data_IF_240921264069
#
_entry.id   IF_240921264069
#
_cell.length_a   1.000
_cell.length_b   1.000
_cell.length_c   1.000
_cell.angle_alpha   90.00
_cell.angle_beta   90.00
_cell.angle_gamma   90.00
#
_symmetry.space_group_name_H-M   'P 1'
#
loop_
_entity.id
_entity.type
_entity.pdbx_description
1 polymer ?
#
# COMPACT_ATOMS: atom_id res chain seq x y z
N UNK A 1 -11.03 12.73 -8.24
CA UNK A 1 -12.09 11.61 -8.05
C UNK A 1 -11.40 10.01 -8.30
N UNK A 2 -10.67 10.65 -9.47
CA UNK A 2 -9.81 8.81 -9.62
C UNK A 2 -8.55 8.84 -9.44
N UNK A 3 -8.22 9.24 -8.55
CA UNK A 3 -6.62 9.09 -7.41
C UNK A 3 -7.12 8.18 -6.13
N UNK A 4 -8.31 8.15 -6.06
CA UNK A 4 -8.35 6.90 -4.66
C UNK A 4 -8.60 5.55 -5.19
N UNK A 5 -8.82 5.26 -6.47
CA UNK A 5 -9.36 3.58 -6.98
C UNK A 5 -8.28 3.10 -6.61
N UNK A 6 -6.62 3.50 -6.39
CA UNK A 6 -5.61 3.13 -6.61
C UNK A 6 -5.18 1.90 -5.71
N UNK A 7 -5.22 3.07 -4.25
CA UNK A 7 -4.91 2.56 -3.39
C UNK A 7 -6.07 2.17 -2.03
N UNK A 8 -7.23 2.47 -2.70
CA UNK A 8 -8.63 1.31 -1.66
C UNK A 8 -9.08 0.59 -2.64
N UNK A 9 -8.84 -0.12 -3.85
CA UNK A 9 -9.02 -1.05 -4.80
C UNK A 9 -8.19 -2.00 -4.27
N UNK A 10 -7.24 -1.85 -3.73
CA UNK A 10 -5.87 -2.90 -3.02
C UNK A 10 -6.18 -2.87 -1.29
N UNK A 11 -7.17 -2.57 -1.01
CA UNK A 11 -7.20 -2.23 0.41
C UNK A 11 -8.92 -3.17 0.57
N UNK A 12 -9.46 -3.53 -0.46
CA UNK A 12 -10.59 -3.93 0.05
C UNK A 12 -10.43 -5.73 -0.08
N UNK A 13 -9.25 -6.14 -0.01
CA UNK A 13 -8.81 -7.67 -0.32
C UNK A 13 -8.13 -8.32 0.17
N UNK A 14 -7.91 -8.30 1.13
CA UNK A 14 -6.79 -9.00 2.30
C UNK A 14 -7.37 -9.14 3.34
N UNK A 15 -7.65 -9.82 4.03
CA UNK A 15 -7.17 -10.15 5.61
C UNK A 15 -7.21 -11.43 6.01
N UNK A 16 -6.41 -11.92 6.66
CA UNK A 16 -6.64 -13.02 7.82
C UNK A 16 -6.60 -12.66 9.09
N UNK A 17 -7.15 -13.71 10.27
CA UNK A 17 -7.19 -13.19 11.26
C UNK A 17 -5.96 -13.74 11.97
N UNK A 18 -5.11 -12.46 12.54
CA UNK A 18 -4.39 -13.09 14.12
C UNK A 18 -3.77 -11.71 14.57
N UNK A 19 -4.06 -11.70 15.85
CA UNK A 19 -3.83 -10.44 16.55
C UNK A 19 -2.45 -10.32 17.10
N UNK A 20 -1.60 -9.64 16.42
CA UNK A 20 -0.38 -9.23 17.61
C UNK A 20 -0.61 -7.76 17.64
N UNK A 21 -1.28 -7.05 18.65
CA UNK A 21 -0.68 -5.72 19.14
C UNK A 21 0.57 -5.63 19.31
N UNK A 22 0.97 -4.49 18.42
CA UNK A 22 1.60 -4.36 18.39
C UNK A 22 0.80 -2.35 18.33
N UNK A 23 0.89 -1.38 19.42
CA UNK A 23 0.26 -0.42 19.21
C UNK A 23 -0.19 0.39 17.93
N UNK A 24 -1.34 0.66 17.58
CA UNK A 24 -1.45 1.82 16.74
C UNK A 24 -0.53 2.90 16.66
N UNK A 25 -0.16 2.91 17.75
CA UNK A 25 0.93 4.28 17.81
C UNK A 25 2.35 4.56 17.19
N UNK A 26 2.56 3.58 16.47
CA UNK A 26 3.93 3.32 15.80
C UNK A 26 3.83 2.86 14.68
N UNK A 27 2.58 2.82 14.05
CA UNK A 27 1.94 2.37 12.32
C UNK A 27 3.37 3.39 10.89
N UNK A 28 4.09 2.68 10.54
CA UNK A 28 5.48 3.01 9.52
C UNK A 28 4.87 3.30 8.62
N UNK A 29 4.50 4.47 7.46
CA UNK A 29 4.21 4.01 6.03
C UNK A 29 5.19 3.72 5.19
N UNK A 30 6.02 4.04 5.60
CA UNK A 30 7.57 3.91 4.39
C UNK A 30 8.68 3.41 5.61
N UNK A 31 8.69 1.84 4.85
CA UNK A 31 9.56 0.66 5.42
C UNK A 31 10.66 1.15 5.47
N UNK A 32 12.30 0.43 6.28
CA UNK A 32 13.48 0.45 5.94
C UNK A 32 14.00 0.03 4.42
N UNK A 33 13.31 -1.35 4.04
CA UNK A 33 13.63 -1.79 2.77
C UNK A 33 12.70 -0.69 1.64
N UNK A 34 12.55 0.65 1.70
CA UNK A 34 11.70 0.57 0.25
C UNK A 34 10.45 0.75 -0.02
N UNK A 35 9.82 -0.31 0.69
CA UNK A 35 8.80 -1.67 -0.18
C UNK A 35 7.46 -1.18 0.77
N UNK A 36 6.75 -0.37 0.11
CA UNK A 36 5.84 0.10 0.88
C UNK A 36 4.62 -0.46 1.52
N UNK A 37 3.74 -1.38 0.22
CA UNK A 37 2.97 -2.87 -0.07
C UNK A 37 3.64 -3.97 -0.76
N UNK A 38 4.19 -3.29 -1.99
CA UNK A 38 4.24 -4.48 -3.07
C UNK A 38 5.94 -4.06 -4.09
N UNK A 39 6.78 -5.23 -3.99
CA UNK A 39 7.57 -4.81 -4.96
C UNK A 39 7.89 -3.98 -6.40
N UNK A 40 6.31 -4.00 -7.21
CA UNK A 40 6.16 -3.56 -8.13
C UNK A 40 5.64 -2.35 -8.01
N UNK A 41 5.54 -1.26 -6.72
CA UNK A 41 5.01 -0.51 -6.44
C UNK A 41 6.06 0.73 -7.21
N UNK A 42 7.20 0.34 -7.10
CA UNK A 42 8.31 0.93 -8.29
C UNK A 42 7.83 1.68 -9.58
N UNK A 43 7.26 0.83 -10.09
CA UNK A 43 6.90 1.28 -11.50
C UNK A 43 5.95 2.62 -11.50
N UNK A 44 5.29 3.16 -10.34
CA UNK A 44 4.96 4.32 -10.44
C UNK A 44 5.39 5.09 -9.36
N UNK A 45 6.36 4.83 -8.39
CA UNK A 45 7.17 5.71 -6.93
C UNK A 45 8.35 5.82 -7.77
N UNK A 46 8.59 5.14 -8.78
CA UNK A 46 10.27 5.31 -9.41
C UNK A 46 10.18 4.83 -11.03
N UNK A 47 9.36 5.25 -11.88
CA UNK A 47 9.49 5.06 -12.98
C UNK A 47 10.63 5.14 -14.26
N UNK A 48 11.72 5.94 -13.67
CA UNK A 48 12.54 6.16 -14.52
C UNK A 48 13.79 5.20 -14.34
N UNK A 49 14.79 4.65 -15.24
CA UNK A 49 16.16 4.05 -14.64
C UNK A 49 16.70 5.13 -13.44
N UNK A 50 17.02 6.28 -13.21
CA UNK A 50 17.45 6.97 -12.52
C UNK A 50 16.65 7.05 -11.35
N UNK A 51 15.49 6.85 -11.12
CA UNK A 51 14.99 7.08 -9.86
C UNK A 51 15.00 5.62 -9.34
N UNK A 52 15.27 4.62 -10.21
CA UNK A 52 15.25 3.61 -9.36
C UNK A 52 16.52 3.04 -8.93
N UNK A 53 17.67 3.67 -9.51
CA UNK A 53 18.96 3.69 -9.42
C UNK A 53 19.12 4.64 -7.91
N UNK A 54 18.73 5.48 -7.60
CA UNK A 54 18.09 6.17 -6.14
C UNK A 54 17.53 5.33 -5.23
N UNK A 55 16.34 4.66 -5.35
CA UNK A 55 15.52 3.69 -4.52
C UNK A 55 16.67 2.43 -4.65
N UNK A 56 17.42 2.27 -5.15
CA UNK A 56 17.93 0.53 -5.19
C UNK A 56 19.41 1.26 -4.46
N UNK A 57 20.26 2.17 -4.98
CA UNK A 57 21.24 2.97 -3.84
C UNK A 57 20.54 3.03 -1.93
N UNK A 58 19.67 3.67 -1.81
CA UNK A 58 18.80 3.76 -0.69
C UNK A 58 18.39 2.27 0.10
N UNK A 59 17.95 1.29 -0.86
CA UNK A 59 18.15 -0.24 -0.06
C UNK A 59 19.32 -1.04 0.32
N UNK A 60 20.13 -0.48 -0.84
CA UNK A 60 21.57 -1.18 -0.41
C UNK A 60 22.49 -0.58 0.63
N UNK A 61 21.89 0.57 1.25
CA UNK A 61 22.72 1.68 2.33
C UNK A 61 22.16 0.41 3.55
N UNK A 62 21.57 -0.18 3.42
CA UNK A 62 20.80 -0.90 4.74
C UNK A 62 20.85 -0.26 6.19
N UNK A 63 20.37 1.15 5.89
CA UNK A 63 20.57 2.43 7.08
C UNK A 63 18.49 1.69 7.85
N UNK A 64 18.69 1.71 9.19
CA UNK A 64 17.40 2.10 9.26
C UNK A 64 17.06 3.00 10.33
N UNK A 65 16.12 3.66 10.06
CA UNK A 65 15.25 4.76 10.19
C UNK A 65 14.10 4.77 11.14
N UNK A 66 14.52 5.94 12.19
CA UNK A 66 13.97 5.52 13.93
C UNK A 66 12.26 5.59 13.20
N UNK A 67 11.46 6.66 12.18
CA UNK A 67 10.61 7.02 11.64
C UNK A 67 10.84 7.12 10.32
N UNK A 68 9.35 7.73 9.94
CA UNK A 68 8.96 8.28 8.11
C UNK A 68 9.63 9.66 7.78
N UNK A 69 9.58 10.52 8.64
CA UNK A 69 10.75 11.93 8.49
C UNK A 69 11.90 11.40 7.97
N UNK A 70 12.36 10.83 9.26
CA UNK A 70 14.33 10.49 8.61
C UNK A 70 13.96 9.57 7.59
N UNK A 71 13.15 8.56 7.06
CA UNK A 71 13.33 8.07 5.78
C UNK A 71 13.50 8.74 4.46
N UNK A 72 12.45 9.92 5.01
CA UNK A 72 11.98 10.98 3.79
C UNK A 72 13.04 12.10 3.51
N UNK A 73 13.25 12.80 4.60
CA UNK A 73 14.80 13.47 4.30
C UNK A 73 16.51 12.85 3.73
N UNK A 74 15.98 11.06 3.89
CA UNK A 74 17.45 10.37 3.41
C UNK A 74 17.20 10.30 1.86
N UNK A 75 15.63 10.32 1.52
CA UNK A 75 15.14 9.99 0.24
C UNK A 75 15.68 11.57 -0.14
N UNK A 76 15.50 12.57 0.51
CA UNK A 76 15.43 14.07 -0.35
C UNK A 76 17.14 14.51 -0.68
N UNK A 77 17.90 13.75 0.38
CA UNK A 77 19.48 13.94 0.04
C UNK A 77 19.93 13.19 -1.18
N UNK A 78 19.06 11.87 -1.75
CA UNK A 78 19.69 11.48 -2.62
C UNK A 78 19.08 11.47 -4.04
N UNK A 79 17.02 11.92 -3.95
CA UNK A 79 16.62 13.00 -5.22
C UNK A 79 15.09 13.12 -4.95
N UNK A 80 15.42 14.40 -4.62
CA UNK A 80 14.36 15.64 -4.30
C UNK A 80 13.15 15.63 -5.14
N UNK A 81 13.00 14.47 -6.29
CA UNK A 81 12.05 14.08 -7.17
C UNK A 81 11.36 12.66 -6.60
N UNK A 82 12.20 11.43 -6.12
CA UNK A 82 11.71 10.38 -5.03
C UNK A 82 10.88 10.71 -3.81
N UNK A 83 11.75 11.16 -3.08
CA UNK A 83 10.93 12.59 -1.78
C UNK A 83 9.85 12.89 -2.58
N UNK A 84 9.36 13.46 -3.32
CA UNK A 84 8.09 14.54 -3.58
C UNK A 84 6.76 13.11 -3.68
N UNK A 85 7.69 11.93 -4.78
CA UNK A 85 6.85 10.46 -4.56
C UNK A 85 6.13 10.69 -3.70
N UNK A 86 6.60 9.92 -2.70
CA UNK A 86 7.18 9.32 -1.99
C UNK A 86 6.25 10.05 -0.60
N UNK A 87 6.59 11.42 -0.40
CA UNK A 87 5.57 12.19 0.44
C UNK A 87 4.12 12.56 -0.04
N UNK A 88 4.06 12.62 -1.28
CA UNK A 88 2.41 12.39 -2.32
C UNK A 88 1.98 11.46 -1.56
N UNK A 89 2.15 10.18 -1.64
CA UNK A 89 1.49 9.04 -1.24
C UNK A 89 1.47 8.81 0.25
N UNK A 90 2.44 9.37 0.93
CA UNK A 90 2.39 9.19 2.49
C UNK A 90 0.98 10.40 2.97
N UNK A 91 1.10 11.47 2.61
CA UNK A 91 -0.04 12.53 2.45
C UNK A 91 -1.01 12.01 2.44
N UNK A 92 -1.55 11.20 1.19
CA UNK A 92 -2.76 10.45 0.88
C UNK A 92 -3.15 9.46 1.29
N UNK A 93 -2.41 8.35 1.92
CA UNK A 93 -2.53 7.45 3.12
C UNK A 93 -2.65 8.15 4.32
N UNK A 94 -2.21 9.19 4.61
CA UNK A 94 -2.41 9.83 6.16
C UNK A 94 -3.59 10.51 6.10
N UNK A 95 -3.98 11.18 5.22
CA UNK A 95 -5.25 12.12 4.67
C UNK A 95 -6.42 10.86 5.00
N UNK A 96 -6.41 10.07 4.15
CA UNK A 96 -7.51 8.96 4.39
C UNK A 96 -7.21 8.23 5.86
N UNK A 97 -6.88 7.88 6.43
CA UNK A 97 -6.25 7.53 7.77
C UNK A 97 -6.96 8.09 8.82
N UNK A 98 -6.66 9.56 8.80
CA UNK A 98 -7.04 10.22 9.66
C UNK A 98 -8.59 10.55 9.49
N UNK A 99 -9.04 10.24 8.28
CA UNK A 99 -10.72 9.56 8.28
C UNK A 99 -11.70 8.50 8.71
N UNK A 100 -10.91 7.63 9.04
CA UNK A 100 -11.18 6.74 9.65
C UNK A 100 -11.55 6.87 11.14
N UNK A 101 -12.75 5.80 11.01
CA UNK A 101 -13.11 5.45 12.97
C UNK A 101 -11.91 4.65 13.55
N UNK A 102 -11.79 4.63 15.17
CA UNK A 102 -11.06 3.74 15.65
C UNK A 102 -10.97 2.13 15.19
N UNK A 103 -11.76 1.52 14.32
CA UNK A 103 -12.38 -0.07 13.68
C UNK A 103 -11.50 0.21 12.34
N UNK A 104 -11.76 1.44 11.53
CA UNK A 104 -11.82 1.92 10.46
C UNK A 104 -9.98 1.60 10.51
N UNK A 105 -9.35 2.41 11.43
CA UNK A 105 -7.96 2.69 11.31
C UNK A 105 -6.93 1.32 11.56
N UNK A 106 -7.91 0.05 12.56
CA UNK A 106 -7.05 -0.67 12.92
C UNK A 106 -6.79 -1.86 11.85
N UNK A 107 -8.14 -1.67 11.05
CA UNK A 107 -8.42 -2.47 9.65
C UNK A 107 -7.56 -2.10 9.03
N UNK A 108 -7.19 -0.49 8.59
CA UNK A 108 -5.86 -0.35 7.80
C UNK A 108 -4.94 -0.59 7.78
N UNK A 109 -4.25 -0.75 9.25
CA UNK A 109 -3.12 -0.72 9.45
C UNK A 109 -2.59 -2.32 9.50
N UNK A 110 -3.65 -3.25 9.63
CA UNK A 110 -3.51 -4.86 10.11
C UNK A 110 -3.47 -5.17 7.98
N UNK A 111 -4.24 -4.33 7.38
CA UNK A 111 -3.87 -4.31 5.67
C UNK A 111 -2.70 -4.07 5.21
N UNK A 112 -2.43 -3.30 5.59
CA UNK A 112 -0.76 -3.08 5.27
C UNK A 112 0.43 -3.59 6.10
N UNK A 113 -0.37 -4.68 6.88
CA UNK A 113 1.11 -5.13 7.14
C UNK A 113 0.69 -6.63 6.36
N UNK A 114 -0.51 -7.28 6.65
CA UNK A 114 -0.57 -8.26 5.19
C UNK A 114 0.10 -8.14 3.96
N UNK A 115 -0.03 -6.89 3.40
CA UNK A 115 -0.64 -6.81 2.17
C UNK A 115 1.77 -6.72 2.04
N UNK A 116 2.32 -6.52 2.97
CA UNK A 116 3.80 -6.40 2.96
C UNK A 116 4.37 -7.47 3.23
N UNK A 117 3.68 -8.45 4.01
CA UNK A 117 3.71 -9.70 4.36
C UNK A 117 3.73 -10.26 3.34
N UNK A 118 2.72 -10.15 2.55
CA UNK A 118 2.49 -11.04 0.79
C UNK A 118 4.23 -10.49 0.06
N UNK A 119 3.77 -9.21 -0.10
CA UNK A 119 4.81 -9.06 -0.81
C UNK A 119 6.53 -9.41 -1.02
N UNK A 120 6.85 -9.69 0.19
CA UNK A 120 7.69 -10.48 0.93
C UNK A 120 7.41 -11.93 0.15
N UNK A 121 6.09 -12.51 0.68
CA UNK A 121 6.25 -14.33 0.44
C UNK A 121 5.60 -13.92 -1.60
N UNK A 122 5.50 -13.47 -2.00
CA UNK A 122 5.30 -12.87 -3.54
C UNK A 122 6.55 -13.27 -4.21
N UNK A 123 7.84 -12.81 -3.71
CA UNK A 123 8.94 -13.32 -4.45
C UNK A 123 9.43 -14.38 -3.83
N UNK A 124 8.74 -15.81 -3.53
CA UNK A 124 8.72 -16.69 -3.55
C UNK A 124 7.41 -17.67 -3.75
N UNK A 125 6.39 -17.60 -4.34
CA UNK A 125 5.45 -18.02 -5.23
C UNK A 125 4.48 -18.18 -3.61
N UNK A 126 3.24 -17.58 -3.44
CA UNK A 126 2.40 -17.59 -2.36
C UNK A 126 1.32 -19.33 -2.08
N UNK A 127 1.45 -20.29 -1.49
CA UNK A 127 0.27 -21.12 -1.64
C UNK A 127 -1.12 -20.41 -2.27
N UNK A 128 -2.32 -20.31 -3.14
CA UNK A 128 -3.01 -19.97 -3.35
C UNK A 128 -4.16 -20.46 -2.11
N UNK A 129 -3.79 -21.17 -1.83
CA UNK A 129 -5.07 -21.34 -0.07
C UNK A 129 -4.82 -20.49 1.08
N UNK A 130 -3.35 -20.61 1.62
CA UNK A 130 -3.23 -19.36 2.46
C UNK A 130 -3.74 -18.02 1.46
N UNK A 131 -3.90 -17.56 0.45
CA UNK A 131 -3.79 -16.33 0.04
C UNK A 131 -5.29 -16.18 0.04
N UNK A 132 -6.06 -17.16 -0.38
CA UNK A 132 -7.84 -17.21 -0.87
C UNK A 132 -8.11 -16.85 0.99
N UNK A 133 -7.53 -18.06 1.94
CA UNK A 133 -8.25 -17.78 3.69
C UNK A 133 -7.92 -16.18 3.71
N UNK A 134 -6.41 -15.44 3.01
CA UNK A 134 -6.49 -14.08 3.80
C UNK A 134 -6.93 -13.02 3.08
N UNK A 135 -7.84 -13.62 2.13
CA UNK A 135 -8.62 -12.73 1.36
C UNK A 135 -9.91 -12.42 2.05
N UNK A 136 -10.78 -14.16 2.08
CA UNK A 136 -11.83 -14.38 3.05
C UNK A 136 -12.04 -13.29 4.50
N UNK A 137 -10.70 -13.34 5.43
CA UNK A 137 -10.50 -12.79 6.92
C UNK A 137 -11.22 -11.05 6.14
N UNK A 138 -10.34 -10.30 5.28
CA UNK A 138 -10.63 -9.62 4.17
C UNK A 138 -11.85 -9.01 4.29
N UNK A 139 -12.74 -9.87 3.30
CA UNK A 139 -14.21 -9.39 3.09
C UNK A 139 -14.65 -9.51 4.32
N UNK A 140 -14.71 -10.11 5.57
CA UNK A 140 -15.26 -10.23 6.45
C UNK A 140 -15.40 -9.38 7.11
N UNK A 141 -13.79 -9.15 7.76
CA UNK A 141 -13.32 -7.84 8.67
C UNK A 141 -13.99 -6.38 7.95
N UNK A 142 -13.83 -6.25 6.44
CA UNK A 142 -14.73 -5.12 5.64
C UNK A 142 -15.77 -4.90 6.06
N UNK A 143 -16.79 -6.01 5.79
CA UNK A 143 -18.52 -6.21 5.97
C UNK A 143 -18.54 -5.78 7.08
N UNK A 144 -18.07 -5.29 8.20
CA UNK A 144 -17.91 -5.65 9.49
C UNK A 144 -17.52 -3.77 10.10
N UNK A 145 -16.98 -2.92 8.98
CA UNK A 145 -16.55 -1.88 8.87
C UNK A 145 -18.05 -0.72 9.14
N UNK A 146 -17.97 0.37 9.58
CA UNK A 146 -19.14 1.17 9.68
C UNK A 146 -19.54 2.17 8.34
N UNK A 147 -20.27 2.39 7.41
CA UNK A 147 -20.09 2.60 6.11
C UNK A 147 -19.34 4.03 5.64
N UNK A 148 -19.42 4.87 6.79
CA UNK A 148 -18.37 6.08 7.37
C UNK A 148 -16.58 5.37 6.58
N UNK A 149 -16.73 4.52 7.07
CA UNK A 149 -15.03 4.22 6.96
C UNK A 149 -15.15 3.30 5.75
N UNK A 150 -15.90 2.58 5.05
CA UNK A 150 -16.21 2.04 3.50
C UNK A 150 -16.03 3.20 2.30
N UNK A 151 -16.78 4.45 2.75
CA UNK A 151 -16.60 5.10 1.80
C UNK A 151 -14.99 6.05 1.83
N UNK A 152 -14.63 5.95 2.75
CA UNK A 152 -13.31 6.33 3.04
C UNK A 152 -12.21 5.30 1.89
N UNK A 153 -12.80 4.01 1.71
CA UNK A 153 -12.34 3.07 0.87
C UNK A 153 -12.78 3.24 -0.12
N UNK A 154 -13.73 4.31 -0.67
CA UNK A 154 -14.19 4.08 -2.04
C UNK A 154 -15.12 2.87 -1.88
N UNK A 155 -15.77 2.28 -1.28
CA UNK A 155 -16.75 1.00 -1.61
C UNK A 155 -18.31 1.61 -1.53
N UNK A 156 -18.93 2.12 -2.56
CA UNK A 156 -20.33 2.22 -2.26
C UNK A 156 -21.22 1.21 -2.32
N UNK A 157 -20.67 0.16 -2.82
CA UNK A 157 -21.16 -1.55 -3.10
C UNK A 157 -20.26 -2.36 -2.47
N UNK A 158 -20.40 -3.17 -1.65
CA UNK A 158 -19.53 -4.25 -1.59
C UNK A 158 -19.57 -5.11 -2.31
N UNK A 159 -18.16 -6.31 -2.92
CA UNK A 159 -18.89 -7.24 -3.83
C UNK A 159 -18.93 -8.84 -2.84
N UNK A 160 -19.65 -9.30 -3.72
CA UNK A 160 -19.71 -10.76 -2.77
C UNK A 160 -18.34 -11.27 -2.27
N UNK A 161 -18.02 -12.34 -1.45
CA UNK A 161 -17.12 -12.93 -0.72
C UNK A 161 -16.22 -13.29 -2.42
N UNK A 162 -17.05 -14.00 -2.74
CA UNK A 162 -16.25 -14.42 -4.58
C UNK A 162 -15.79 -13.73 -4.95
N UNK A 163 -16.48 -13.07 -5.66
CA UNK A 163 -16.27 -11.78 -5.88
C UNK A 163 -14.65 -11.01 -5.78
N UNK A 164 -14.44 -10.67 -4.33
CA UNK A 164 -13.60 -10.38 -4.13
C UNK A 164 -12.53 -11.16 -4.03
N UNK A 165 -12.43 -12.42 -3.75
CA UNK A 165 -11.19 -13.16 -4.20
C UNK A 165 -11.03 -13.21 -5.66
N UNK A 166 -12.10 -13.09 -6.10
CA UNK A 166 -11.20 -13.14 -7.85
C UNK A 166 -10.96 -12.11 -8.40
N UNK A 167 -11.40 -10.77 -8.10
CA UNK A 167 -10.33 -9.21 -7.83
C UNK A 167 -9.43 -9.45 -7.69
N UNK A 168 -8.90 -9.56 -6.23
CA UNK A 168 -7.79 -9.43 -5.50
C UNK A 168 -6.66 -10.21 -6.20
N UNK A 169 -7.27 -11.96 -6.94
CA UNK A 169 -6.18 -13.00 -7.24
C UNK A 169 -6.18 -12.04 -8.68
N UNK A 170 -7.23 -11.33 -9.71
CA UNK A 170 -6.51 -11.17 -10.55
C UNK A 170 -5.83 -10.20 -10.30
N UNK A 171 -5.98 -8.97 -9.59
CA UNK A 171 -4.80 -7.91 -9.35
C UNK A 171 -3.51 -8.14 -9.09
N UNK A 172 -3.56 -9.44 -8.13
CA UNK A 172 -2.22 -9.94 -7.81
C UNK A 172 -1.46 -10.24 -8.86
N UNK A 173 -2.00 -11.11 -9.96
CA UNK A 173 -1.19 -11.75 -11.16
C UNK A 173 -0.87 -10.48 -12.06
N UNK A 174 -1.36 -9.06 -11.99
CA UNK A 174 -1.70 -8.06 -12.97
C UNK A 174 -1.33 -7.01 -12.19
N UNK A 175 -0.25 -7.36 -10.93
CA UNK A 175 -0.27 -6.08 -10.49
C UNK A 175 0.60 -4.92 -11.31
N UNK A 176 1.48 -5.25 -11.84
CA UNK A 176 2.38 -4.35 -13.12
C UNK A 176 0.80 -3.66 -14.13
N UNK A 177 -0.10 -3.96 -14.70
CA UNK A 177 -1.04 -3.96 -15.42
C UNK A 177 -1.70 -2.65 -14.79
N UNK A 178 -1.84 -3.17 -13.66
CA UNK A 178 -3.01 -2.00 -12.83
C UNK A 178 -1.80 -0.84 -12.35
N UNK A 179 -0.79 -0.99 -11.56
CA UNK A 179 0.42 -0.18 -11.17
C UNK A 179 0.37 1.25 -12.73
N UNK A 180 0.52 0.63 -13.69
CA UNK A 180 0.78 1.33 -14.90
C UNK A 180 -0.06 2.47 -14.96
N UNK A 181 -1.34 2.05 -14.77
CA UNK A 181 -2.47 3.02 -14.89
C UNK A 181 -1.92 4.72 -14.19
N UNK A 182 -0.99 4.51 -13.05
CA UNK A 182 -1.38 5.08 -12.18
C UNK A 182 0.52 6.46 -12.22
N UNK A 183 1.46 5.57 -13.18
CA UNK A 183 2.37 6.25 -13.61
C UNK A 183 2.66 7.62 -14.21
N UNK A 184 1.26 8.07 -14.36
CA UNK A 184 0.54 9.45 -15.08
C UNK A 184 -0.14 10.31 -13.95
N UNK A 185 -0.31 9.58 -13.04
CA UNK A 185 -1.47 10.37 -12.00
C UNK A 185 -0.62 11.87 -11.69
N UNK A 186 -1.69 12.69 -11.86
CA UNK A 186 -1.40 14.40 -11.24
C UNK A 186 -0.83 14.54 -10.22
N UNK A 187 -0.64 13.60 -9.37
CA UNK A 187 0.38 13.32 -8.14
C UNK A 187 1.98 13.78 -8.68
N UNK A 188 1.91 13.21 -9.84
CA UNK A 188 3.77 13.12 -10.33
C UNK A 188 3.74 14.09 -11.26
N UNK A 189 2.71 15.21 -11.84
CA UNK A 189 2.84 15.86 -13.03
C UNK A 189 4.25 16.72 -12.74
N UNK A 190 4.81 17.37 -11.72
CA UNK A 190 5.53 18.16 -11.49
C UNK A 190 6.85 17.80 -11.62
N UNK A 191 6.98 16.71 -12.19
CA UNK A 191 8.26 15.65 -12.48
C UNK A 191 8.61 15.91 -13.81
N UNK A 192 8.43 16.98 -14.64
CA UNK A 192 8.82 17.23 -15.77
C UNK A 192 9.62 18.43 -16.03
N UNK A 193 9.49 19.15 -14.69
CA UNK A 193 10.96 20.47 -14.29
C UNK A 193 12.30 20.23 -14.04
#
# INVERSE_FOLDING_TARGET
MFTLCAVTSLFCAFAFAAPTSTSATKFRWIPDNFIMLLPQEEIFLAPTPELKAHLNELRASKRSFLNDAEALEAMKETSPRLYRRFLGVKELLESNFNRLSAKGKQFFVDQMELLRRLGQGLKHSMDDKKLEAAIKGSYKALTELPREDLLVFGAKVLPTEREAVEKVKDYLKNVERHLNIYKNLSLFKDDEE
#
